data_IF_734853036084
#
_entry.id   IF_734853036084
#
_cell.length_a   1.000
_cell.length_b   1.000
_cell.length_c   1.000
_cell.angle_alpha   90.00
_cell.angle_beta   90.00
_cell.angle_gamma   90.00
#
_symmetry.space_group_name_H-M   'P 1'
#
loop_
_entity.id
_entity.type
_entity.pdbx_description
1 polymer ?
#
# COMPACT_ATOMS: atom_id res chain seq x y z
N UNK A 1 43.52 62.42 -5.08
CA UNK A 1 42.80 61.29 -5.54
C UNK A 1 44.19 60.28 -6.21
N UNK A 2 44.89 59.36 -5.71
CA UNK A 2 46.00 58.51 -5.89
C UNK A 2 45.72 57.77 -5.18
N UNK A 3 46.15 56.26 -5.48
CA UNK A 3 46.64 54.79 -5.43
C UNK A 3 46.93 54.70 -3.53
N UNK A 4 47.01 54.03 -2.96
CA UNK A 4 47.98 52.60 -2.76
C UNK A 4 47.07 51.29 -2.11
N UNK A 5 46.82 50.49 -2.71
CA UNK A 5 47.39 48.75 -1.76
C UNK A 5 48.61 49.15 -1.18
N UNK A 6 48.87 48.00 -0.15
CA UNK A 6 49.88 47.82 0.94
C UNK A 6 49.84 46.34 1.45
N UNK A 7 50.28 45.31 1.19
CA UNK A 7 49.98 44.38 1.80
C UNK A 7 51.08 43.97 2.54
N UNK A 8 51.11 42.70 3.88
CA UNK A 8 51.97 41.61 4.13
C UNK A 8 52.29 41.87 5.66
N UNK A 9 51.80 40.91 6.41
CA UNK A 9 53.16 40.23 7.20
C UNK A 9 53.10 40.36 9.00
N UNK A 10 52.85 39.78 9.84
CA UNK A 10 53.75 38.46 10.38
C UNK A 10 53.27 38.07 11.40
N UNK A 11 53.21 36.59 11.76
CA UNK A 11 53.88 36.08 13.47
C UNK A 11 52.22 36.18 14.31
N UNK A 12 52.20 35.02 15.01
CA UNK A 12 52.59 34.17 15.28
C UNK A 12 52.85 33.57 17.11
N UNK A 13 51.66 33.27 17.93
CA UNK A 13 52.37 32.56 18.82
C UNK A 13 51.12 32.43 19.80
N UNK A 14 50.28 31.34 20.17
CA UNK A 14 50.05 30.85 21.61
C UNK A 14 48.55 31.29 22.57
N UNK A 15 48.45 30.14 22.71
CA UNK A 15 47.47 29.83 23.96
C UNK A 15 46.91 30.51 24.81
N UNK A 16 45.26 30.73 24.75
CA UNK A 16 45.14 30.29 26.53
C UNK A 16 43.65 29.87 26.70
N UNK A 17 44.09 28.51 27.10
CA UNK A 17 42.34 28.21 27.43
C UNK A 17 41.54 29.04 29.07
N UNK A 18 40.36 28.87 28.80
CA UNK A 18 39.46 29.31 29.97
C UNK A 18 38.44 28.79 30.22
N UNK A 19 38.18 27.78 30.95
CA UNK A 19 37.50 27.30 31.38
C UNK A 19 36.37 27.79 32.12
N UNK A 20 35.11 27.57 31.52
CA UNK A 20 33.73 28.27 32.57
C UNK A 20 33.21 27.11 33.13
N UNK A 21 32.96 26.69 34.13
CA UNK A 21 32.61 26.15 35.33
C UNK A 21 31.10 26.78 35.70
N UNK A 22 30.16 26.49 35.14
CA UNK A 22 28.83 26.65 36.30
C UNK A 22 28.05 26.08 36.57
N UNK A 23 27.71 25.47 37.39
CA UNK A 23 27.42 24.51 37.94
C UNK A 23 25.68 25.01 39.08
N UNK A 24 24.87 23.91 39.31
CA UNK A 24 23.70 24.33 39.98
C UNK A 24 22.39 24.49 38.66
N UNK A 25 21.05 23.31 38.85
CA UNK A 25 20.84 22.67 39.83
C UNK A 25 19.71 21.77 39.07
N UNK A 26 20.16 20.41 39.95
CA UNK A 26 19.11 19.11 39.90
C UNK A 26 17.88 19.21 40.76
N UNK A 27 16.66 19.45 40.43
CA UNK A 27 15.29 19.22 41.34
C UNK A 27 14.51 18.18 40.73
N UNK A 28 13.69 16.95 41.70
CA UNK A 28 13.42 15.76 41.10
C UNK A 28 12.08 16.30 40.32
N UNK A 29 11.73 15.94 39.38
CA UNK A 29 10.51 16.08 38.76
C UNK A 29 9.83 14.78 38.86
N UNK A 30 8.68 14.12 39.69
CA UNK A 30 8.25 13.33 39.41
C UNK A 30 6.47 13.40 38.54
N UNK A 31 6.43 12.76 37.69
CA UNK A 31 5.77 12.85 36.57
C UNK A 31 5.23 11.88 35.31
N UNK A 32 4.93 10.96 35.29
CA UNK A 32 3.94 10.56 34.33
C UNK A 32 4.59 9.60 33.31
N UNK A 33 3.79 8.95 32.60
CA UNK A 33 4.30 7.48 31.36
C UNK A 33 4.85 8.56 30.34
N UNK A 34 5.98 7.85 29.70
CA UNK A 34 6.57 8.34 28.37
C UNK A 34 6.11 7.00 27.71
N UNK A 35 4.42 7.19 27.24
CA UNK A 35 3.78 6.74 26.21
C UNK A 35 5.24 6.76 24.88
N UNK A 36 5.85 5.95 24.38
CA UNK A 36 6.30 5.84 23.28
C UNK A 36 5.88 5.67 21.67
N UNK A 37 5.53 6.78 21.99
CA UNK A 37 4.72 7.41 20.47
C UNK A 37 6.43 7.68 19.51
N UNK A 38 6.31 6.84 18.57
CA UNK A 38 7.10 6.84 17.70
C UNK A 38 7.14 7.52 16.37
N UNK A 39 7.43 9.08 16.40
CA UNK A 39 7.60 9.83 15.18
C UNK A 39 8.05 9.32 14.33
N UNK A 40 7.35 8.78 13.26
CA UNK A 40 8.39 8.47 11.90
C UNK A 40 8.00 9.59 10.95
N UNK A 41 9.12 10.07 10.91
CA UNK A 41 9.11 11.32 10.13
C UNK A 41 9.39 10.87 8.54
N UNK A 42 8.66 10.87 8.07
CA UNK A 42 8.51 10.82 6.61
C UNK A 42 9.38 11.74 5.52
N UNK A 43 11.16 11.70 5.40
CA UNK A 43 11.48 11.93 4.71
C UNK A 43 10.98 11.63 2.84
N UNK A 44 11.24 12.83 2.42
CA UNK A 44 10.85 12.75 0.51
C UNK A 44 12.28 12.11 -0.10
N UNK A 45 12.07 10.92 -0.51
CA UNK A 45 13.11 9.96 -1.02
C UNK A 45 11.87 8.54 -1.99
N UNK A 46 12.09 8.42 -2.70
CA UNK A 46 11.52 8.12 -4.59
C UNK A 46 11.18 6.00 -3.41
N UNK A 47 9.51 6.53 -3.56
CA UNK A 47 8.66 5.84 -3.00
C UNK A 47 9.04 4.23 -2.80
N UNK A 48 9.65 3.97 -1.77
CA UNK A 48 9.21 2.33 -1.24
C UNK A 48 7.82 2.48 -0.36
N UNK A 49 7.06 2.44 -0.79
CA UNK A 49 5.45 2.03 -1.08
C UNK A 49 5.16 0.88 0.27
N UNK A 50 5.77 1.64 1.63
CA UNK A 50 4.65 1.40 3.21
C UNK A 50 3.47 2.04 2.61
N UNK A 51 2.84 1.86 2.16
CA UNK A 51 0.99 1.22 2.43
C UNK A 51 1.26 0.07 3.34
N UNK A 52 0.93 -0.36 4.67
CA UNK A 52 1.18 -1.36 4.73
C UNK A 52 -0.12 -2.58 3.85
N UNK A 53 0.02 -3.55 3.56
CA UNK A 53 -0.38 -4.65 2.55
C UNK A 53 -1.27 -5.27 3.89
N UNK A 54 -2.53 -4.36 4.53
CA UNK A 54 -2.94 -5.25 5.49
C UNK A 54 -4.44 -5.14 5.30
N UNK A 55 -4.82 -4.59 4.22
CA UNK A 55 -6.81 -4.41 4.03
C UNK A 55 -6.92 -6.23 4.62
N UNK A 56 -7.52 -6.55 5.04
CA UNK A 56 -8.53 -7.79 5.46
C UNK A 56 -9.60 -8.21 3.82
N UNK A 57 -9.13 -9.14 3.90
CA UNK A 57 -10.40 -9.68 2.95
C UNK A 57 -12.12 -9.65 3.20
N UNK A 58 -12.33 -9.22 4.88
CA UNK A 58 -13.23 -8.75 4.94
C UNK A 58 -13.84 -7.53 5.16
N UNK A 59 -12.61 -6.78 5.12
CA UNK A 59 -12.77 -4.96 4.40
C UNK A 59 -13.28 -4.86 3.74
N UNK A 60 -12.36 -5.70 2.53
CA UNK A 60 -12.84 -5.70 1.39
C UNK A 60 -14.48 -6.57 0.59
N UNK A 61 -15.16 -7.04 1.63
CA UNK A 61 -15.86 -7.64 1.58
C UNK A 61 -17.35 -6.91 1.18
N UNK A 62 -17.36 -7.41 -0.17
CA UNK A 62 -18.65 -6.98 -0.68
C UNK A 62 -19.69 -6.48 0.25
N UNK A 63 -20.16 -7.39 1.16
CA UNK A 63 -21.28 -6.53 1.78
C UNK A 63 -21.03 -5.27 2.72
N UNK A 64 -19.79 -5.35 3.08
CA UNK A 64 -19.33 -4.12 4.09
C UNK A 64 -19.59 -2.73 2.93
N UNK A 65 -18.65 -3.48 1.88
CA UNK A 65 -18.91 -2.52 0.76
C UNK A 65 -19.53 -2.51 0.01
N UNK A 66 -21.00 -2.72 0.69
CA UNK A 66 -22.52 -2.36 -0.28
C UNK A 66 -22.81 -1.26 -0.87
N UNK A 67 -21.82 -0.52 -1.43
CA UNK A 67 -21.90 0.58 -2.19
C UNK A 67 -23.11 1.51 -2.56
N UNK A 68 -24.74 0.87 -2.56
CA UNK A 68 -25.75 1.75 -2.36
C UNK A 68 -25.95 3.06 -2.21
N UNK A 69 -24.52 3.02 -0.89
CA UNK A 69 -24.37 5.04 -0.58
C UNK A 69 -23.02 5.28 -0.75
N UNK A 70 -21.85 4.48 -1.81
CA UNK A 70 -20.68 4.86 -1.60
C UNK A 70 -19.91 4.72 -2.64
N UNK A 71 -20.51 5.81 -4.16
CA UNK A 71 -19.48 5.93 -5.17
C UNK A 71 -18.34 6.76 -4.95
N UNK A 72 -17.58 6.44 -5.07
CA UNK A 72 -16.10 7.88 -5.07
C UNK A 72 -16.93 9.15 -5.98
N UNK A 73 -17.74 9.17 -6.27
CA UNK A 73 -18.70 10.22 -6.87
C UNK A 73 -19.53 10.81 -5.32
N UNK A 74 -19.88 9.97 -4.61
CA UNK A 74 -20.42 10.30 -3.22
C UNK A 74 -19.75 10.64 -2.61
N UNK A 75 -18.01 10.34 -2.66
CA UNK A 75 -17.21 10.75 -1.89
C UNK A 75 -16.15 11.88 -2.22
N UNK A 76 -17.18 12.58 -3.09
CA UNK A 76 -16.42 14.25 -3.11
C UNK A 76 -16.20 14.82 -1.60
N UNK A 77 -15.16 15.94 -1.89
CA UNK A 77 -14.67 16.53 -0.80
C UNK A 77 -16.44 17.10 0.32
N UNK A 78 -17.46 17.03 -0.61
CA UNK A 78 -18.11 17.27 0.22
C UNK A 78 -19.61 15.61 0.46
N UNK A 79 -18.99 14.73 0.25
CA UNK A 79 -19.35 14.07 0.04
C UNK A 79 -19.23 13.22 1.56
N UNK A 80 -17.87 13.29 1.98
CA UNK A 80 -17.83 12.70 3.43
C UNK A 80 -18.09 13.85 4.51
N UNK A 81 -18.52 14.89 4.19
CA UNK A 81 -19.81 15.66 4.95
C UNK A 81 -21.18 14.81 4.84
N UNK A 82 -21.58 14.20 4.10
CA UNK A 82 -22.88 13.33 3.77
C UNK A 82 -23.47 12.55 4.64
N UNK A 83 -24.68 12.68 5.13
CA UNK A 83 -25.41 11.88 6.10
C UNK A 83 -25.82 10.29 5.37
N UNK A 84 -25.46 10.47 4.15
CA UNK A 84 -24.96 8.70 3.78
C UNK A 84 -23.85 8.42 3.91
N UNK A 85 -22.69 9.11 4.06
CA UNK A 85 -21.29 8.60 4.41
C UNK A 85 -21.61 8.09 6.16
N UNK A 86 -21.61 9.33 6.54
CA UNK A 86 -21.95 9.09 8.10
C UNK A 86 -22.75 7.83 8.69
N UNK A 87 -23.86 7.76 8.26
CA UNK A 87 -24.66 6.36 8.39
C UNK A 87 -23.70 5.04 8.03
N UNK A 88 -22.82 5.16 6.97
CA UNK A 88 -22.21 3.80 6.68
C UNK A 88 -21.32 3.67 7.15
N UNK A 89 -20.04 4.74 7.69
CA UNK A 89 -19.46 4.72 8.30
C UNK A 89 -19.44 4.38 9.75
N UNK A 90 -20.29 5.04 10.08
CA UNK A 90 -21.23 4.73 11.53
C UNK A 90 -21.58 3.00 12.25
N UNK A 91 -21.80 2.44 10.47
CA UNK A 91 -22.22 1.04 10.59
C UNK A 91 -21.09 0.01 11.48
N UNK A 92 -19.86 0.28 11.02
CA UNK A 92 -18.73 -0.54 11.37
C UNK A 92 -17.58 0.47 11.70
N UNK A 93 -17.30 1.46 12.28
CA UNK A 93 -16.27 2.27 12.45
C UNK A 93 -14.70 1.88 12.25
N UNK A 94 -14.64 0.79 13.05
CA UNK A 94 -13.21 0.01 12.95
C UNK A 94 -12.62 -0.58 11.19
N UNK A 95 -13.75 -1.29 10.78
CA UNK A 95 -13.60 -1.67 9.39
C UNK A 95 -13.93 -0.67 8.44
N UNK A 96 -14.70 0.16 8.86
CA UNK A 96 -14.59 1.73 7.83
C UNK A 96 -13.60 2.27 7.51
N UNK A 97 -12.90 2.40 8.70
CA UNK A 97 -11.26 3.45 8.92
C UNK A 97 -10.62 2.55 8.30
N UNK A 98 -10.53 1.28 8.70
CA UNK A 98 -9.32 0.53 7.52
C UNK A 98 -9.86 0.68 5.98
N UNK A 99 -11.25 0.88 5.44
CA UNK A 99 -11.42 0.77 3.91
C UNK A 99 -10.63 2.62 3.45
N UNK A 100 -11.21 3.36 4.47
CA UNK A 100 -10.65 4.80 4.40
C UNK A 100 -9.40 5.23 4.24
N UNK A 101 -8.31 4.22 4.99
CA UNK A 101 -6.87 4.35 4.76
C UNK A 101 -6.52 3.47 3.29
N UNK A 102 -6.78 2.82 2.83
CA UNK A 102 -6.42 2.60 1.75
C UNK A 102 -7.19 3.24 0.29
N UNK A 103 -8.52 3.54 0.55
CA UNK A 103 -9.37 4.31 -0.46
C UNK A 103 -8.64 5.77 -0.34
N UNK A 104 -7.56 6.19 0.96
CA UNK A 104 -7.40 7.49 0.27
C UNK A 104 -5.42 7.49 0.04
N UNK A 105 -5.15 6.66 0.68
CA UNK A 105 -3.54 6.34 -0.13
C UNK A 105 -4.05 6.15 -1.24
N UNK A 106 -4.29 5.35 -1.72
CA UNK A 106 -4.75 4.95 -3.91
C UNK A 106 -5.23 6.38 -4.34
N UNK A 107 -5.89 7.04 -3.71
CA UNK A 107 -6.75 7.67 -4.47
C UNK A 107 -6.19 9.34 -4.44
N UNK A 108 -5.61 10.05 -3.16
CA UNK A 108 -5.05 11.13 -2.57
C UNK A 108 -3.39 10.67 -3.02
N UNK A 109 -2.87 12.02 -3.74
CA UNK A 109 -1.52 11.68 -3.70
C UNK A 109 -0.69 12.14 -2.51
N UNK A 110 0.49 11.65 -2.00
CA UNK A 110 1.09 11.98 -1.02
C UNK A 110 1.62 13.49 -0.87
N UNK A 111 1.31 13.49 0.96
CA UNK A 111 1.72 14.85 1.32
C UNK A 111 0.10 15.63 1.43
N UNK A 112 -1.17 15.25 0.98
CA UNK A 112 -2.36 15.19 0.82
C UNK A 112 -2.99 14.87 1.92
N UNK A 113 -4.49 14.79 2.91
CA UNK A 113 -4.78 14.40 3.50
C UNK A 113 -6.54 14.41 3.47
N UNK A 114 -7.20 13.24 3.79
CA UNK A 114 -8.71 13.24 4.13
C UNK A 114 -8.94 13.16 5.46
N UNK A 115 -10.20 13.93 5.51
CA UNK A 115 -10.49 13.63 7.31
C UNK A 115 -11.67 13.42 7.46
N UNK A 116 -12.65 13.24 8.35
CA UNK A 116 -13.80 12.90 8.81
C UNK A 116 -14.14 12.72 10.14
N UNK A 117 -15.34 13.57 10.86
CA UNK A 117 -15.57 13.61 12.17
C UNK A 117 -17.39 13.18 11.85
N UNK A 118 -17.23 12.45 13.35
CA UNK A 118 -18.64 12.03 13.43
C UNK A 118 -18.35 10.77 14.93
N UNK A 119 -19.51 10.63 15.15
CA UNK A 119 -20.08 10.56 16.45
C UNK A 119 -18.83 10.29 17.61
N UNK A 120 -18.18 11.84 17.60
CA UNK A 120 -17.58 12.90 18.17
C UNK A 120 -15.73 12.45 18.27
N UNK A 121 -15.48 11.83 17.50
CA UNK A 121 -14.06 11.33 16.78
C UNK A 121 -13.70 11.59 15.26
N UNK A 122 -12.50 12.18 15.27
CA UNK A 122 -12.08 12.95 14.03
C UNK A 122 -10.94 12.00 13.55
N UNK A 123 -11.31 11.44 12.20
CA UNK A 123 -10.36 10.30 11.19
C UNK A 123 -9.30 10.99 10.60
N UNK A 124 -8.61 10.72 10.05
CA UNK A 124 -7.49 11.18 9.11
C UNK A 124 -6.64 10.39 8.63
N UNK A 125 -6.81 10.13 6.88
CA UNK A 125 -6.20 9.75 6.36
C UNK A 125 -5.07 10.06 5.84
N UNK A 126 -3.99 9.50 5.34
CA UNK A 126 -3.05 9.95 4.54
C UNK A 126 -2.80 10.00 3.10
N UNK A 127 -3.06 10.33 2.07
CA UNK A 127 -2.27 10.30 0.87
C UNK A 127 -1.30 9.21 0.36
N UNK A 128 -1.20 8.82 -0.34
CA UNK A 128 -0.16 8.20 -1.15
C UNK A 128 0.38 8.36 -2.42
N UNK A 129 -0.70 7.62 -3.24
CA UNK A 129 -0.19 7.06 -5.01
C UNK A 129 -1.13 8.28 -5.71
N UNK A 130 -2.00 8.77 -5.15
CA UNK A 130 -2.68 10.06 -6.07
C UNK A 130 -3.12 9.63 -7.19
N UNK A 131 -3.75 8.01 -7.27
CA UNK A 131 -4.48 7.32 -8.66
C UNK A 131 -5.63 8.09 -9.10
N UNK A 132 -5.85 9.18 -8.62
CA UNK A 132 -7.77 9.57 -8.97
C UNK A 132 -7.31 11.49 -8.69
N UNK A 133 -6.75 11.55 -9.37
CA UNK A 133 -6.20 12.88 -9.57
C UNK A 133 -7.98 14.10 -9.46
N UNK A 134 -8.56 13.83 -10.43
CA UNK A 134 -9.87 14.40 -10.71
C UNK A 134 -10.64 14.77 -9.43
N UNK A 135 -11.05 13.68 -8.99
CA UNK A 135 -11.35 13.11 -7.57
C UNK A 135 -10.37 13.88 -6.04
N UNK A 136 -9.16 13.57 -6.82
CA UNK A 136 -8.41 14.59 -5.38
C UNK A 136 -8.35 15.83 -5.17
N UNK A 137 -8.96 16.16 -6.55
CA UNK A 137 -8.79 17.84 -6.48
C UNK A 137 -10.49 18.22 -6.31
N UNK A 138 -11.13 17.42 -6.07
CA UNK A 138 -12.55 17.82 -5.58
C UNK A 138 -13.99 17.25 -6.84
N UNK A 139 -13.39 16.91 -7.60
CA UNK A 139 -14.46 16.91 -8.90
C UNK A 139 -14.46 15.10 -8.09
N UNK A 140 -15.99 15.16 -9.37
CA UNK A 140 -16.31 13.66 -9.35
C UNK A 140 -15.88 12.67 -9.87
N UNK A 141 -15.14 11.72 -9.09
CA UNK A 141 -14.61 10.25 -9.88
C UNK A 141 -15.14 10.01 -11.35
N UNK A 142 -14.12 9.73 -12.38
CA UNK A 142 -14.38 8.92 -13.21
C UNK A 142 -14.00 7.39 -13.19
N UNK A 143 -14.80 7.08 -14.14
CA UNK A 143 -14.84 5.60 -13.74
C UNK A 143 -13.63 4.98 -14.15
N UNK A 144 -12.59 5.55 -14.98
CA UNK A 144 -11.13 5.14 -14.68
C UNK A 144 -10.82 5.05 -13.34
N UNK A 145 -11.00 6.17 -12.73
CA UNK A 145 -10.06 6.59 -11.35
C UNK A 145 -11.09 5.55 -10.36
N UNK A 146 -12.39 5.31 -10.32
CA UNK A 146 -12.52 4.26 -9.63
C UNK A 146 -12.34 2.77 -9.87
N UNK A 147 -11.89 2.63 -11.10
CA UNK A 147 -11.55 1.47 -11.34
C UNK A 147 -10.16 0.80 -11.37
N UNK A 148 -9.14 1.83 -11.69
CA UNK A 148 -7.94 1.77 -10.68
C UNK A 148 -7.64 1.76 -9.40
N UNK A 149 -8.64 2.58 -8.58
CA UNK A 149 -8.28 2.95 -7.16
C UNK A 149 -9.13 1.36 -6.62
N UNK A 150 -9.98 0.70 -7.57
CA UNK A 150 -10.20 -0.61 -6.71
C UNK A 150 -9.57 -1.45 -7.41
N UNK A 151 -8.91 -1.41 -7.97
CA UNK A 151 -7.31 -2.48 -8.56
C UNK A 151 -6.03 -2.24 -7.35
N UNK A 152 -5.77 -0.80 -7.07
CA UNK A 152 -5.00 -0.62 -5.78
C UNK A 152 -5.54 -1.26 -4.54
N UNK A 153 -6.89 -0.98 -4.13
CA UNK A 153 -7.47 -1.56 -3.21
C UNK A 153 -7.06 -3.59 -3.00
N UNK A 154 -7.65 -3.76 -3.99
CA UNK A 154 -7.28 -5.35 -4.41
C UNK A 154 -6.08 -5.79 -4.38
N UNK A 155 -5.29 -4.83 -4.90
CA UNK A 155 -3.56 -5.37 -4.90
C UNK A 155 -2.82 -5.22 -3.48
N UNK A 156 -3.55 -4.55 -2.33
CA UNK A 156 -3.10 -4.20 -0.85
C UNK A 156 -4.09 -5.24 0.03
N UNK A 157 -5.16 -6.25 -1.09
CA UNK A 157 -5.78 -6.99 -0.11
C UNK A 157 -5.24 -8.49 0.18
N UNK A 158 -5.35 -8.46 1.87
CA UNK A 158 -4.69 -10.04 2.39
C UNK A 158 -5.66 -10.70 3.26
N UNK A 159 -5.86 -12.24 3.09
CA UNK A 159 -6.64 -12.58 3.87
C UNK A 159 -6.13 -12.91 4.97
N UNK A 160 -4.76 -13.08 5.06
CA UNK A 160 -4.08 -13.23 6.24
C UNK A 160 -3.66 -11.74 7.30
N UNK A 161 -4.34 -10.12 6.52
CA UNK A 161 -3.70 -9.31 7.61
C UNK A 161 -2.34 -8.75 7.55
N UNK A 162 -1.41 -9.55 7.21
CA UNK A 162 -0.21 -9.30 6.84
C UNK A 162 0.55 -8.25 6.09
N UNK A 163 1.35 -7.38 6.27
CA UNK A 163 2.04 -6.43 5.53
C UNK A 163 2.75 -7.32 4.46
N UNK A 164 2.89 -7.03 3.34
CA UNK A 164 3.91 -7.22 2.38
C UNK A 164 4.07 -6.18 1.38
N UNK A 165 5.51 -5.60 1.33
CA UNK A 165 5.85 -5.03 0.74
C UNK A 165 5.27 -5.22 -0.92
N UNK A 166 5.15 -4.06 -2.09
CA UNK A 166 4.80 -4.26 -3.08
C UNK A 166 5.42 -3.05 -4.04
N UNK A 167 5.61 -3.19 -5.37
CA UNK A 167 5.77 -2.37 -6.32
C UNK A 167 4.26 -2.40 -6.62
N UNK A 168 4.00 -0.98 -7.43
CA UNK A 168 2.53 -0.75 -7.85
C UNK A 168 3.06 -0.11 -9.25
N UNK A 169 2.64 -1.10 -10.52
CA UNK A 169 2.77 -0.20 -11.51
C UNK A 169 1.45 -0.12 -12.69
N UNK A 170 1.03 0.82 -13.58
CA UNK A 170 0.12 1.16 -13.99
C UNK A 170 -0.32 2.35 -14.75
N UNK A 171 -0.90 2.53 -15.04
CA UNK A 171 -1.68 4.31 -14.95
C UNK A 171 -2.93 4.78 -14.11
N UNK A 172 -2.74 6.01 -13.48
CA UNK A 172 -3.75 6.36 -13.38
C UNK A 172 -4.70 7.00 -14.15
N UNK A 173 -5.77 7.40 -12.72
CA UNK A 173 -7.63 7.40 -13.68
C UNK A 173 -7.24 8.32 -14.96
N UNK A 174 -6.21 9.39 -15.14
CA UNK A 174 -6.34 10.44 -15.92
C UNK A 174 -5.13 9.78 -17.33
N UNK A 175 -4.63 8.41 -17.18
CA UNK A 175 -3.53 7.86 -18.35
C UNK A 175 -2.58 8.25 -17.94
N UNK A 176 -1.63 8.83 -17.17
CA UNK A 176 -0.62 8.90 -17.03
C UNK A 176 -0.08 7.83 -16.08
N UNK A 177 1.16 7.15 -16.40
CA UNK A 177 2.08 6.18 -15.81
C UNK A 177 2.20 6.44 -14.36
N UNK A 178 2.05 5.61 -13.44
CA UNK A 178 2.03 5.74 -12.45
C UNK A 178 4.06 6.00 -12.18
N UNK A 179 4.27 6.78 -11.19
CA UNK A 179 5.85 6.98 -11.63
C UNK A 179 6.45 5.63 -10.61
N UNK A 180 7.61 4.89 -11.12
CA UNK A 180 8.00 4.26 -10.75
C UNK A 180 9.49 4.49 -11.49
N UNK A 181 10.71 3.98 -10.14
CA UNK A 181 12.48 4.10 -10.65
C UNK A 181 12.80 2.76 -11.24
N UNK A 182 13.99 2.85 -12.22
CA UNK A 182 14.79 1.54 -12.26
C UNK A 182 15.43 0.97 -10.64
N UNK A 183 15.88 0.98 -9.69
CA UNK A 183 15.94 0.80 -8.78
C UNK A 183 15.53 0.06 -8.37
N UNK A 184 13.69 0.46 -8.15
CA UNK A 184 12.81 -0.06 -7.92
C UNK A 184 11.98 -1.29 -8.41
N UNK A 185 12.33 -0.96 -10.01
CA UNK A 185 12.43 -2.64 -10.57
C UNK A 185 13.14 -3.77 -10.42
N UNK A 186 14.73 -3.26 -9.86
CA UNK A 186 15.87 -4.13 -9.20
C UNK A 186 15.41 -4.84 -8.40
N UNK A 187 14.82 -3.98 -7.13
CA UNK A 187 14.59 -4.48 -6.05
C UNK A 187 13.22 -5.26 -6.06
N UNK A 188 12.39 -5.09 -6.78
CA UNK A 188 10.69 -5.77 -6.55
C UNK A 188 11.10 -6.75 -8.33
N UNK A 189 12.07 -7.28 -8.59
CA UNK A 189 11.95 -8.18 -10.02
C UNK A 189 11.22 -9.19 -10.12
N UNK A 190 10.82 -9.38 -8.85
CA UNK A 190 9.30 -10.73 -9.19
C UNK A 190 8.30 -10.25 -9.81
N UNK A 191 8.18 -10.60 -10.83
CA UNK A 191 6.32 -10.04 -11.37
C UNK A 191 5.19 -11.17 -10.94
N UNK A 192 4.24 -10.35 -10.18
CA UNK A 192 3.35 -10.91 -9.19
C UNK A 192 2.11 -11.03 -10.01
N UNK A 193 1.03 -10.46 -9.66
CA UNK A 193 0.03 -10.21 -10.31
C UNK A 193 -0.53 -8.95 -10.90
N UNK A 194 -1.85 -9.34 -11.67
CA UNK A 194 -2.63 -8.09 -12.00
C UNK A 194 -3.64 -7.98 -11.00
N UNK A 195 -4.30 -6.30 -10.61
CA UNK A 195 -5.43 -6.67 -10.00
C UNK A 195 -6.54 -5.48 -10.60
N UNK A 196 -7.70 -5.71 -10.65
CA UNK A 196 -8.64 -4.65 -12.09
C UNK A 196 -10.06 -5.24 -11.18
N UNK A 197 -10.97 -4.33 -11.69
CA UNK A 197 -12.23 -4.15 -11.30
C UNK A 197 -12.56 -2.97 -10.97
N UNK A 198 -13.97 -2.66 -10.40
CA UNK A 198 -14.69 -1.62 -9.77
C UNK A 198 -15.69 -1.90 -8.82
N UNK A 199 -15.01 -1.79 -7.84
CA UNK A 199 -15.82 -1.96 -6.37
C UNK A 199 -17.04 -0.99 -6.18
N UNK A 200 -16.81 0.30 -6.92
CA UNK A 200 -17.77 1.50 -6.60
C UNK A 200 -18.87 1.55 -7.39
N UNK A 201 -19.08 0.58 -8.78
CA UNK A 201 -20.32 0.31 -9.35
C UNK A 201 -21.89 -0.31 -8.46
N UNK A 202 -21.40 -1.30 -7.18
CA UNK A 202 -21.88 -1.92 -7.14
C UNK A 202 -22.53 -2.83 -7.31
N UNK A 203 -21.87 -3.69 -8.69
CA UNK A 203 -22.65 -4.77 -9.46
C UNK A 203 -21.14 -5.46 -9.99
N UNK A 204 -20.14 -4.36 -9.92
CA UNK A 204 -18.71 -5.12 -10.31
C UNK A 204 -18.09 -5.49 -9.22
N UNK A 205 -17.44 -6.50 -9.34
CA UNK A 205 -16.08 -6.99 -8.03
C UNK A 205 -14.74 -6.36 -8.75
N UNK A 206 -13.75 -7.35 -7.37
CA UNK A 206 -12.45 -7.08 -8.18
C UNK A 206 -12.08 -8.62 -8.37
N UNK A 207 -10.97 -8.10 -9.16
CA UNK A 207 -10.28 -9.56 -9.96
C UNK A 207 -8.71 -9.56 -9.70
N UNK A 208 -8.22 -10.91 -9.51
CA UNK A 208 -6.77 -11.12 -9.21
C UNK A 208 -5.93 -12.43 -10.28
N UNK A 209 -4.97 -11.51 -10.82
CA UNK A 209 -4.28 -13.02 -12.00
C UNK A 209 -3.26 -13.07 -11.59
N UNK A 210 -2.68 -13.85 -12.01
CA UNK A 210 -0.68 -13.97 -11.93
C UNK A 210 -0.55 -13.81 -13.52
N UNK A 211 0.94 -12.79 -12.85
CA UNK A 211 1.41 -12.49 -13.68
C UNK A 211 3.06 -12.88 -13.88
N UNK A 212 2.80 -14.42 -14.01
CA UNK A 212 3.95 -15.42 -14.28
C UNK A 212 5.09 -15.80 -13.11
N UNK A 213 4.50 -15.02 -11.80
CA UNK A 213 4.98 -16.01 -10.09
C UNK A 213 5.00 -16.80 -10.50
N UNK A 214 5.84 -17.81 -10.12
CA UNK A 214 6.05 -19.11 -9.41
C UNK A 214 6.59 -19.49 -8.57
N UNK A 215 6.30 -20.21 -7.26
CA UNK A 215 6.98 -20.77 -6.55
C UNK A 215 7.39 -21.63 -6.36
N UNK A 216 8.26 -22.77 -5.70
CA UNK A 216 9.13 -24.14 -5.60
C UNK A 216 7.91 -24.42 -4.35
N UNK A 217 8.30 -25.83 -4.43
CA UNK A 217 7.17 -26.25 -3.03
C UNK A 217 7.64 -25.78 -1.87
N UNK A 218 8.86 -25.68 -1.40
CA UNK A 218 9.47 -25.43 -0.25
C UNK A 218 8.45 -23.80 0.01
N UNK A 219 8.49 -23.00 -1.03
CA UNK A 219 7.78 -21.72 -1.04
C UNK A 219 6.74 -21.42 -0.70
N UNK A 220 5.58 -20.31 0.06
CA UNK A 220 4.85 -19.61 0.02
C UNK A 220 4.15 -17.92 0.28
N UNK A 221 3.18 -17.58 -0.07
CA UNK A 221 3.32 -16.10 -0.11
C UNK A 221 1.68 -16.19 0.37
N UNK A 222 1.43 -15.10 1.32
CA UNK A 222 -0.07 -14.71 1.85
C UNK A 222 -0.53 -14.14 0.27
N UNK A 223 0.10 -13.46 -0.26
CA UNK A 223 -0.46 -12.84 -1.75
C UNK A 223 -1.14 -13.83 -2.34
N UNK A 224 -2.75 -14.53 -1.97
CA UNK A 224 -3.00 -15.93 -2.74
C UNK A 224 -3.92 -15.38 -3.80
N UNK A 225 -4.00 -14.62 -4.37
CA UNK A 225 -4.69 -13.57 -5.39
C UNK A 225 -4.10 -13.57 -6.55
N UNK A 226 -3.02 -13.70 -6.29
CA UNK A 226 -1.70 -13.36 -7.46
C UNK A 226 -0.55 -14.62 -7.86
N UNK A 227 -1.32 -16.11 -7.03
CA UNK A 227 -0.73 -17.13 -7.48
C UNK A 227 -1.29 -18.05 -8.24
N UNK A 228 0.02 -18.62 -9.03
CA UNK A 228 -0.02 -19.28 -9.83
C UNK A 228 -0.91 -20.93 -9.55
N UNK A 229 -2.09 -21.09 -10.35
CA UNK A 229 -2.34 -22.41 -10.55
C UNK A 229 -3.41 -22.69 -8.68
N UNK A 230 -3.86 -21.53 -8.47
CA UNK A 230 -5.07 -21.35 -7.43
C UNK A 230 -6.15 -22.19 -7.65
N UNK A 231 -6.26 -23.44 -7.58
CA UNK A 231 -7.30 -24.10 -7.95
C UNK A 231 -8.59 -23.75 -7.23
N UNK A 232 -8.69 -23.52 -6.26
CA UNK A 232 -9.97 -23.08 -4.79
C UNK A 232 -9.93 -21.53 -5.29
N UNK A 233 -10.70 -21.28 -6.18
CA UNK A 233 -11.36 -19.82 -5.84
C UNK A 233 -11.47 -19.09 -4.36
N UNK A 234 -11.80 -20.14 -3.33
CA UNK A 234 -12.04 -19.90 -2.09
C UNK A 234 -11.26 -19.15 -1.66
N UNK A 235 -9.51 -19.25 -1.87
CA UNK A 235 -8.47 -18.65 -1.49
C UNK A 235 -8.39 -17.24 -1.97
N UNK A 236 -8.89 -16.62 -2.79
CA UNK A 236 -8.73 -15.18 -3.09
C UNK A 236 -10.27 -14.66 -2.95
N UNK A 237 -11.06 -15.91 -2.56
CA UNK A 237 -12.04 -14.70 -2.01
C UNK A 237 -12.22 -14.00 -1.04
N UNK A 238 -12.78 -12.35 -0.91
CA UNK A 238 -13.76 -12.95 -1.62
C UNK A 238 -13.72 -11.80 -3.55
N UNK A 239 -12.44 -11.94 -3.40
CA UNK A 239 -11.83 -11.60 -4.72
C UNK A 239 -11.60 -12.95 -5.63
N UNK A 240 -12.28 -12.63 -6.85
CA UNK A 240 -12.23 -13.35 -7.79
C UNK A 240 -10.50 -14.05 -8.72
N UNK A 241 -10.43 -14.88 -8.55
CA UNK A 241 -9.27 -15.62 -9.26
C UNK A 241 -9.52 -15.61 -11.27
N UNK A 242 -9.26 -14.84 -11.90
CA UNK A 242 -9.13 -14.66 -13.08
C UNK A 242 -7.95 -16.00 -13.55
N UNK A 243 -7.03 -15.86 -13.32
CA UNK A 243 -6.03 -17.05 -14.07
C UNK A 243 -4.81 -16.18 -14.29
N UNK A 244 -4.14 -16.69 -15.51
CA UNK A 244 -3.22 -15.22 -16.06
C UNK A 244 -3.66 -14.15 -16.78
N UNK A 245 -2.76 -13.62 -15.87
CA UNK A 245 -3.06 -11.56 -16.48
C UNK A 245 -2.94 -11.71 -17.91
N UNK A 246 -2.11 -12.42 -18.76
CA UNK A 246 -1.36 -12.19 -20.17
C UNK A 246 -3.07 -12.65 -20.84
N UNK A 247 -3.99 -12.92 -20.75
CA UNK A 247 -4.73 -13.80 -21.04
C UNK A 247 -6.29 -12.56 -21.32
N UNK A 248 -5.95 -12.14 -20.29
CA UNK A 248 -7.15 -10.87 -20.60
C UNK A 248 -6.99 -9.58 -20.24
N UNK A 249 -4.90 -9.17 -20.40
CA UNK A 249 -4.42 -7.83 -20.17
C UNK A 249 -3.60 -7.52 -21.08
N UNK A 250 -3.19 -6.11 -21.59
CA UNK A 250 -2.54 -5.46 -22.50
C UNK A 250 -1.12 -5.01 -21.82
N UNK A 251 0.02 -5.28 -22.46
CA UNK A 251 0.95 -4.90 -21.92
C UNK A 251 1.22 -3.71 -22.22
N UNK A 252 1.83 -2.75 -21.73
CA UNK A 252 3.10 -1.43 -22.29
C UNK A 252 3.97 -1.55 -23.14
N UNK A 253 4.67 -0.53 -24.07
CA UNK A 253 5.20 -1.08 -25.06
C UNK A 253 6.19 -1.39 -24.34
N UNK A 254 6.96 -1.10 -22.97
CA UNK A 254 8.33 -1.97 -22.42
C UNK A 254 7.95 -3.23 -21.67
N UNK A 255 7.28 -3.95 -21.81
CA UNK A 255 6.27 -4.81 -20.76
C UNK A 255 6.37 -4.86 -19.44
N UNK A 256 6.42 -3.95 -18.98
CA UNK A 256 6.43 -3.36 -17.54
C UNK A 256 6.03 -3.68 -16.95
N UNK A 257 4.37 -3.15 -17.13
CA UNK A 257 3.31 -3.51 -16.82
C UNK A 257 1.93 -3.48 -17.51
N UNK A 258 1.02 -3.66 -17.13
CA UNK A 258 -0.61 -3.77 -17.86
C UNK A 258 -1.23 -2.15 -18.07
N UNK A 259 -1.88 -2.13 -19.11
CA UNK A 259 -2.19 -0.77 -19.55
C UNK A 259 -3.68 -0.94 -19.41
N UNK A 260 -4.53 -2.48 -19.81
CA UNK A 260 -5.56 -2.73 -19.64
C UNK A 260 -5.79 -4.20 -19.59
N UNK A 261 -7.20 -4.22 -18.69
CA UNK A 261 -7.82 -5.92 -18.62
C UNK A 261 -9.09 -5.77 -19.19
N UNK A 262 -9.54 -6.51 -19.65
CA UNK A 262 -11.01 -6.88 -20.26
C UNK A 262 -11.71 -7.97 -19.55
N UNK A 263 -12.81 -7.99 -19.10
CA UNK A 263 -12.75 -9.36 -18.37
C UNK A 263 -14.46 -9.01 -18.23
N UNK A 264 -15.68 -10.25 -18.97
CA UNK A 264 -16.42 -9.94 -18.86
C UNK A 264 -17.31 -9.14 -19.99
N UNK A 265 -16.29 -8.52 -21.30
CA UNK A 265 -17.15 -7.55 -21.98
C UNK A 265 -16.63 -6.24 -20.83
N UNK A 266 -16.06 -5.86 -20.16
CA UNK A 266 -16.05 -4.72 -19.44
C UNK A 266 -14.00 -4.01 -19.46
N UNK A 267 -13.73 -3.37 -19.71
CA UNK A 267 -12.32 -3.11 -20.08
C UNK A 267 -12.00 -2.02 -18.88
N UNK A 268 -11.09 -2.57 -17.73
CA UNK A 268 -10.51 -2.01 -16.59
C UNK A 268 -9.49 -1.21 -16.77
N UNK A 269 -8.89 -0.29 -16.20
CA UNK A 269 -7.67 0.00 -15.51
C UNK A 269 -6.82 -1.07 -14.59
N UNK A 270 -6.16 -2.02 -14.71
CA UNK A 270 -5.52 -2.94 -14.11
C UNK A 270 -4.11 -1.71 -13.46
N UNK A 271 -4.08 -2.57 -12.29
CA UNK A 271 -2.97 -2.11 -10.98
C UNK A 271 -1.53 -3.55 -11.58
N UNK A 272 -0.30 -3.53 -11.67
CA UNK A 272 0.41 -4.65 -11.86
C UNK A 272 1.36 -4.49 -10.66
N UNK A 273 0.94 -5.68 -10.18
CA UNK A 273 2.43 -5.64 -8.30
C UNK A 273 3.70 -6.85 -9.00
N UNK A 274 4.72 -6.10 -8.10
CA UNK A 274 5.83 -7.20 -8.10
C UNK A 274 6.71 -6.78 -6.70
N UNK A 275 7.00 -8.11 -6.04
CA UNK A 275 7.38 -8.21 -4.89
C UNK A 275 9.29 -8.36 -4.97
N UNK A 276 9.79 -8.20 -3.89
CA UNK A 276 11.00 -8.49 -3.54
C UNK A 276 10.76 -9.93 -3.17
N UNK A 277 12.39 -10.79 -3.65
CA UNK A 277 12.10 -12.02 -3.50
C UNK A 277 12.37 -12.56 -2.45
N UNK A 278 12.96 -11.26 -1.44
CA UNK A 278 13.13 -11.67 -0.03
C UNK A 278 11.33 -11.47 1.21
N UNK A 279 10.38 -11.48 0.16
CA UNK A 279 8.93 -11.20 0.22
C UNK A 279 8.37 -12.48 0.56
N UNK A 280 8.99 -14.09 0.02
CA UNK A 280 8.63 -15.29 0.26
C UNK A 280 8.90 -16.15 1.40
N UNK A 281 7.91 -16.34 1.89
CA UNK A 281 8.22 -17.91 3.28
C UNK A 281 8.33 -18.65 2.60
N UNK A 282 9.81 -19.60 3.59
CA UNK A 282 10.36 -20.70 2.66
C UNK A 282 10.51 -21.77 3.72
N UNK A 283 10.04 -22.72 3.90
CA UNK A 283 10.13 -24.39 4.81
C UNK A 283 11.64 -24.19 5.16
N UNK A 284 12.27 -24.17 6.44
CA UNK A 284 13.42 -23.92 6.86
C UNK A 284 14.30 -22.97 6.75
N UNK A 285 13.53 -21.57 7.08
CA UNK A 285 13.87 -20.53 7.49
C UNK A 285 13.53 -20.26 8.80
N UNK A 286 13.32 -21.60 10.30
CA UNK A 286 13.56 -21.42 11.46
C UNK A 286 11.70 -20.67 11.86
N UNK A 287 11.24 -19.86 10.99
CA UNK A 287 9.74 -19.67 11.30
C UNK A 287 8.77 -20.66 10.69
N UNK A 288 7.62 -20.95 11.35
CA UNK A 288 6.34 -21.62 10.75
C UNK A 288 5.30 -20.31 10.70
N UNK A 289 5.41 -20.25 9.42
CA UNK A 289 4.64 -18.70 8.84
C UNK A 289 3.07 -18.53 8.28
N UNK A 290 2.36 -18.01 8.38
CA UNK A 290 0.81 -18.44 8.36
C UNK A 290 0.35 -19.10 7.06
N UNK A 291 1.13 -19.09 6.43
CA UNK A 291 0.86 -19.89 4.85
C UNK A 291 1.53 -21.10 4.83
N UNK A 292 2.45 -21.54 6.13
CA UNK A 292 3.20 -23.08 5.83
C UNK A 292 2.04 -23.86 7.27
N UNK A 293 2.15 -25.08 7.07
CA UNK A 293 1.70 -26.11 7.49
C UNK A 293 2.91 -27.33 8.07
N UNK A 294 2.26 -27.47 9.49
CA UNK A 294 3.14 -28.89 10.18
C UNK A 294 3.10 -30.09 8.87
N UNK A 295 3.80 -30.71 9.17
CA UNK A 295 4.08 -32.04 8.50
C UNK A 295 5.09 -32.86 8.71
N UNK A 296 5.48 -34.00 7.94
CA UNK A 296 6.83 -34.72 7.66
C UNK A 296 8.10 -34.24 7.06
N UNK A 297 7.79 -33.34 5.58
CA UNK A 297 8.18 -32.84 4.52
C UNK A 297 8.88 -31.72 4.91
N UNK A 298 9.22 -30.92 3.69
CA UNK A 298 10.23 -29.74 3.44
C UNK A 298 9.32 -28.74 2.59
N UNK A 299 8.09 -29.26 2.43
CA UNK A 299 7.04 -28.27 1.93
C UNK A 299 6.80 -27.36 2.36
N UNK A 300 6.02 -25.64 1.80
CA UNK A 300 5.29 -25.08 2.79
C UNK A 300 4.21 -25.90 3.53
N UNK A 301 3.26 -26.45 2.92
CA UNK A 301 1.93 -27.15 3.05
C UNK A 301 2.39 -28.32 3.67
N UNK A 302 3.56 -28.72 4.22
CA UNK A 302 3.84 -29.98 5.25
C UNK A 302 5.70 -29.67 5.63
N UNK A 303 6.19 -28.75 6.60
CA UNK A 303 6.81 -28.22 7.05
C UNK A 303 7.01 -28.62 8.22
N UNK A 304 8.19 -29.64 8.25
CA UNK A 304 8.61 -30.01 9.63
C UNK A 304 9.58 -29.37 10.29
N UNK A 305 10.53 -28.79 9.61
CA UNK A 305 11.66 -27.79 10.24
C UNK A 305 11.19 -26.40 11.17
N UNK A 306 10.46 -26.04 10.40
CA UNK A 306 9.54 -24.97 10.99
C UNK A 306 8.35 -24.90 12.46
N UNK A 307 7.46 -25.79 11.31
CA UNK A 307 5.81 -25.69 11.81
C UNK A 307 6.25 -26.77 12.80
N UNK A 308 6.96 -27.80 12.63
CA UNK A 308 6.71 -29.39 13.64
C UNK A 308 6.55 -30.54 12.75
N UNK A 309 6.47 -31.39 13.47
CA UNK A 309 5.65 -32.45 13.01
C UNK A 309 3.90 -32.79 13.47
N UNK A 310 3.32 -32.70 12.20
CA UNK A 310 1.78 -33.90 12.28
C UNK A 310 2.11 -34.54 10.83
#
# INVERSE_FOLDING_TARGET
MLLKTFESRRNGWEFLAVVLTCAVGCGPAEGLPEEMGGKEEWGSTAQEIIVGNGLSLNGLSLNGLSLNGLSLNGLSLNGLAASSFDSWFQGDPTVRNEVMKYVVACAVPSGQTRSYTGGGTTYTWNGLLGLAPGWASGSAATTAELQVVSGCMAAHANKFGINVTISLLGLDGAGNTITYTTQELADYNVKEACFFGNLFDGSTGVYGGNDGLSLTSSQSSPRACGLAGSPNASQCTPMTYVGSCSNYCTRDGTNTFYTSCTYNGVTYRPITTRMKPSDFYTCGDGVCQATESCGTGTTAKSCAADCGSC
#
